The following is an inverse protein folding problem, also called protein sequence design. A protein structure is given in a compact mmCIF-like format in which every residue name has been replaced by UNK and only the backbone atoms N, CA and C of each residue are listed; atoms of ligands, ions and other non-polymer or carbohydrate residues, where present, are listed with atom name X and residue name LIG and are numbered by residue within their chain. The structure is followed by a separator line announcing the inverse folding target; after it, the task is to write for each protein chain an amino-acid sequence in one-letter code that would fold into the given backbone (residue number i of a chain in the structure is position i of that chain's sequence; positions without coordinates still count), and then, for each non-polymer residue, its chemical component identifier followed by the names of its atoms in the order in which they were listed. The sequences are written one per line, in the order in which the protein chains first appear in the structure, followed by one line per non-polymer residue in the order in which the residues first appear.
data_IF_862414817192
#
_entry.id   IF_862414817192
#
_cell.length_a   1.000
_cell.length_b   1.000
_cell.length_c   1.000
_cell.angle_alpha   90.00
_cell.angle_beta   90.00
_cell.angle_gamma   90.00
#
_symmetry.space_group_name_H-M   'P 1'
#
loop_
_entity.id
_entity.type
_entity.pdbx_description
1 polymer ?
#
# COMPACT_ATOMS: atom_id res chain seq x y z
N UNK A 1 -13.65 2.56 -7.92
CA UNK A 1 -12.56 3.73 -7.82
C UNK A 1 -11.58 3.73 -6.99
N UNK A 2 -10.48 3.62 -7.57
CA UNK A 2 -9.35 3.41 -6.43
C UNK A 2 -8.67 4.57 -5.62
N UNK A 3 -8.95 4.37 -4.66
CA UNK A 3 -8.57 5.79 -3.15
C UNK A 3 -7.20 4.97 -2.06
N UNK A 4 -6.84 6.21 -1.84
CA UNK A 4 -5.82 6.42 -1.20
C UNK A 4 -6.10 5.68 0.11
N UNK A 5 -5.10 4.62 0.71
CA UNK A 5 -5.68 4.09 1.88
C UNK A 5 -6.46 2.81 1.76
N UNK A 6 -6.74 2.43 0.69
CA UNK A 6 -7.28 0.93 -0.01
C UNK A 6 -6.36 -0.14 -0.34
N UNK A 7 -6.56 -0.97 0.40
CA UNK A 7 -5.63 -2.23 0.06
C UNK A 7 -6.45 -3.30 -1.50
N UNK A 8 -5.36 -3.64 -2.14
CA UNK A 8 -6.13 -4.01 -3.28
C UNK A 8 -4.87 -5.54 -3.72
N UNK A 9 -5.89 -6.42 -4.43
CA UNK A 9 -5.05 -7.31 -4.75
C UNK A 9 -4.40 -6.68 -6.70
N UNK A 10 -3.41 -6.86 -6.85
CA UNK A 10 -2.55 -6.48 -8.17
C UNK A 10 -2.04 -7.79 -8.51
N UNK A 11 -2.53 -8.53 -10.02
CA UNK A 11 -2.27 -9.41 -10.67
C UNK A 11 -1.25 -9.09 -11.56
N UNK A 12 0.08 -9.73 -11.33
CA UNK A 12 1.01 -9.24 -12.91
C UNK A 12 1.55 -10.64 -13.17
N UNK A 13 1.62 -10.98 -13.88
CA UNK A 13 2.40 -11.98 -15.24
C UNK A 13 2.37 -13.51 -14.06
N UNK A 14 0.97 -13.48 -13.87
CA UNK A 14 0.24 -14.94 -12.90
C UNK A 14 0.45 -14.87 -11.64
N UNK A 15 1.17 -13.64 -11.41
CA UNK A 15 1.60 -13.62 -9.67
C UNK A 15 0.21 -12.71 -9.12
N UNK A 16 0.09 -12.80 -8.08
CA UNK A 16 -0.92 -12.13 -7.57
C UNK A 16 -0.19 -11.44 -5.76
N UNK A 17 0.20 -10.12 -5.56
CA UNK A 17 0.60 -9.17 -4.52
C UNK A 17 -0.43 -7.94 -4.21
N UNK A 18 -0.10 -7.68 -2.72
CA UNK A 18 -1.03 -7.24 -2.17
C UNK A 18 -0.55 -5.74 -1.97
N UNK A 19 -1.27 -4.33 -2.24
CA UNK A 19 -0.44 -3.60 -2.58
C UNK A 19 -1.36 -2.23 -1.58
N UNK A 20 -0.54 -1.50 -0.66
CA UNK A 20 -1.88 -0.26 -0.05
C UNK A 20 -1.85 1.07 -1.03
N UNK A 21 -2.84 1.29 -1.84
CA UNK A 21 -2.80 2.70 -2.49
C UNK A 21 -2.30 3.87 -1.32
N UNK A 22 -1.13 4.39 -1.68
CA UNK A 22 -0.27 5.89 -1.15
C UNK A 22 -0.38 6.89 -2.12
N UNK A 23 -0.78 7.06 -3.16
CA UNK A 23 -1.10 8.41 -4.10
C UNK A 23 -2.72 9.13 -3.94
N UNK A 24 -2.51 10.13 -3.84
CA UNK A 24 -3.85 10.84 -3.73
C UNK A 24 -4.88 10.68 -4.70
N UNK A 25 -6.14 11.21 -4.04
CA UNK A 25 -7.38 10.56 -4.82
C UNK A 25 -7.57 11.45 -6.20
N UNK A 26 -6.87 12.93 -6.25
CA UNK A 26 -6.85 13.73 -7.46
C UNK A 26 -5.95 13.41 -8.53
N UNK A 27 -5.07 12.23 -8.06
CA UNK A 27 -3.91 11.40 -9.18
C UNK A 27 -4.76 10.37 -9.29
N UNK A 28 -5.28 9.59 -8.52
CA UNK A 28 -6.50 8.12 -8.78
C UNK A 28 -7.04 8.47 -9.70
N UNK A 29 -7.32 9.66 -9.34
CA UNK A 29 -8.89 10.36 -10.72
C UNK A 29 -8.45 10.64 -11.88
N UNK A 30 -7.34 10.37 -11.98
CA UNK A 30 -6.52 10.92 -13.60
C UNK A 30 -6.18 9.39 -13.99
N UNK A 31 -6.58 8.64 -15.01
CA UNK A 31 -6.33 7.65 -15.82
C UNK A 31 -5.07 7.36 -16.24
N UNK A 32 -4.27 8.67 -16.79
CA UNK A 32 -3.30 8.37 -17.51
C UNK A 32 -2.09 8.61 -15.95
N UNK A 33 -2.10 8.67 -15.10
CA UNK A 33 -1.46 8.50 -14.10
C UNK A 33 -1.12 7.16 -13.41
N UNK A 34 0.04 7.07 -13.11
CA UNK A 34 -0.01 5.59 -12.73
C UNK A 34 -0.73 6.01 -11.00
N UNK A 35 -0.77 4.54 -10.48
CA UNK A 35 -1.48 4.65 -9.33
C UNK A 35 0.05 4.10 -8.48
N UNK A 36 0.18 4.86 -6.73
CA UNK A 36 1.56 4.15 -6.63
C UNK A 36 1.04 3.69 -5.03
N UNK A 37 1.59 2.60 -4.79
CA UNK A 37 1.22 1.74 -3.50
C UNK A 37 2.67 1.15 -3.14
N UNK A 38 2.12 0.64 -2.02
CA UNK A 38 3.08 -0.16 -1.01
C UNK A 38 3.16 -1.56 -0.75
N UNK A 39 4.23 -2.20 -0.95
CA UNK A 39 3.94 -3.70 -0.73
C UNK A 39 3.40 -4.26 0.38
N UNK A 40 2.81 -5.13 0.40
CA UNK A 40 2.45 -5.90 1.59
C UNK A 40 2.56 -7.41 1.64
N UNK A 41 3.42 -7.85 2.73
CA UNK A 41 3.84 -9.35 2.49
C UNK A 41 2.88 -9.93 4.24
N UNK A 42 3.54 -10.85 3.98
CA UNK A 42 2.81 -11.55 5.10
C UNK A 42 3.80 -12.07 6.16
N UNK A 43 5.00 -12.19 5.91
CA UNK A 43 5.98 -12.03 7.22
C UNK A 43 6.93 -11.63 6.89
N UNK A 44 7.79 -10.75 7.83
CA UNK A 44 8.68 -10.12 7.33
C UNK A 44 10.08 -10.32 8.45
N UNK A 45 10.82 -11.17 8.31
CA UNK A 45 12.22 -12.05 8.93
C UNK A 45 12.48 -10.95 9.85
N UNK A 46 12.96 -9.54 9.33
CA UNK A 46 13.53 -8.55 10.36
C UNK A 46 12.76 -7.01 10.37
N UNK A 47 11.21 -6.94 11.10
CA UNK A 47 10.78 -5.82 10.95
C UNK A 47 11.76 -5.18 11.83
N UNK A 48 11.48 -3.94 10.96
CA UNK A 48 12.35 -2.52 11.26
C UNK A 48 10.94 -1.02 10.97
N UNK A 49 11.51 0.49 11.36
CA UNK A 49 10.73 0.73 11.16
C UNK A 49 10.28 1.86 9.90
N UNK A 50 11.10 0.98 9.18
CA UNK A 50 10.01 0.79 7.91
C UNK A 50 9.43 -0.22 7.37
N UNK A 51 9.07 -0.61 8.48
CA UNK A 51 7.69 -2.03 8.21
C UNK A 51 6.48 -1.48 9.74
N UNK A 52 5.15 -1.35 8.85
CA UNK A 52 4.31 -1.23 9.61
C UNK A 52 2.91 -2.52 9.47
N UNK A 53 3.07 -2.79 10.68
CA UNK A 53 2.14 -3.84 10.88
C UNK A 53 0.91 -3.42 10.72
N UNK A 54 -0.35 -4.75 9.89
CA UNK A 54 -1.42 -4.39 10.34
C UNK A 54 -2.48 -4.64 11.11
N UNK A 55 -3.06 -4.07 11.78
CA UNK A 55 -4.11 -4.20 12.91
C UNK A 55 -5.28 -5.24 12.75
N UNK A 56 -5.60 -5.34 14.07
CA UNK A 56 -6.84 -6.44 13.63
C UNK A 56 -7.89 -5.72 13.03
N UNK A 57 -8.50 -4.60 13.28
CA UNK A 57 -9.00 -3.94 12.93
C UNK A 57 -8.94 -3.50 11.06
N UNK A 58 -7.68 -4.02 10.84
CA UNK A 58 -7.26 -3.39 8.99
C UNK A 58 -7.52 -4.56 8.08
N UNK A 59 -7.95 -4.36 6.83
CA UNK A 59 -7.93 -5.36 6.05
C UNK A 59 -6.41 -6.37 6.22
N UNK A 60 -6.63 -7.65 5.91
CA UNK A 60 -5.44 -8.47 5.89
C UNK A 60 -4.59 -8.13 7.24
N UNK A 61 -5.05 -8.03 8.53
CA UNK A 61 -4.48 -8.15 9.96
C UNK A 61 -3.82 -8.77 10.14
N UNK A 62 -2.25 -8.16 10.77
CA UNK A 62 -1.17 -9.22 10.97
C UNK A 62 -0.26 -9.23 9.66
N UNK A 63 -0.44 -8.79 8.48
CA UNK A 63 0.21 -8.72 7.53
C UNK A 63 1.41 -7.40 7.29
N UNK A 64 2.13 -7.21 6.92
CA UNK A 64 2.80 -6.37 6.94
C UNK A 64 3.17 -5.19 5.64
N UNK A 65 3.13 -3.95 6.15
CA UNK A 65 3.51 -3.12 4.85
C UNK A 65 4.67 -2.77 4.55
N UNK A 66 5.41 -3.07 3.60
CA UNK A 66 6.95 -2.41 3.36
C UNK A 66 7.15 -1.15 2.60
N UNK A 67 7.09 0.22 3.32
CA UNK A 67 7.24 1.50 3.10
C UNK A 67 8.21 1.63 1.98
N UNK A 68 9.03 0.73 2.20
CA UNK A 68 10.19 1.03 1.03
C UNK A 68 9.95 0.33 0.28
N UNK A 69 8.92 -0.65 -0.56
CA UNK A 69 8.85 -1.04 -1.59
C UNK A 69 7.62 -0.12 -2.10
N UNK A 70 8.36 0.32 -2.78
CA UNK A 70 7.11 1.12 -3.89
C UNK A 70 6.96 0.38 -5.36
N UNK A 71 5.50 0.76 -5.73
CA UNK A 71 5.06 -0.41 -6.51
C UNK A 71 4.15 0.88 -7.51
N UNK A 72 4.83 0.99 -8.72
CA UNK A 72 4.10 1.62 -9.55
C UNK A 72 3.16 0.86 -10.64
N UNK A 73 1.86 1.29 -10.47
CA UNK A 73 0.38 0.64 -11.53
C UNK A 73 0.16 1.33 -12.24
N UNK A 74 0.47 1.02 -13.64
CA UNK A 74 0.81 1.59 -14.94
C UNK A 74 -0.96 0.82 -15.27
N UNK A 75 -1.30 -0.26 -15.37
CA UNK A 75 -2.42 -0.82 -15.69
C UNK A 75 -3.33 -1.16 -14.53
N UNK A 76 -4.41 -0.24 -14.70
CA UNK A 76 -5.30 -0.07 -13.42
C UNK A 76 -6.18 -1.41 -13.50
N UNK A 77 -6.28 -2.13 -14.80
CA UNK A 77 -7.05 -3.70 -14.86
C UNK A 77 -6.77 -4.77 -14.09
N UNK A 78 -4.89 -4.44 -14.04
CA UNK A 78 -4.26 -5.25 -13.03
C UNK A 78 -4.77 -5.51 -11.49
N UNK A 79 -5.76 -4.27 -10.61
CA UNK A 79 -6.10 -4.27 -9.71
C UNK A 79 -7.37 -5.11 -9.75
N UNK A 80 -7.61 -6.25 -8.99
CA UNK A 80 -8.67 -7.08 -9.29
C UNK A 80 -9.58 -7.12 -7.77
N UNK A 81 -8.97 -6.86 -6.89
CA UNK A 81 -10.10 -7.16 -5.61
C UNK A 81 -9.57 -5.93 -4.63
N UNK A 82 -10.50 -5.22 -4.56
CA UNK A 82 -10.64 -4.04 -3.50
C UNK A 82 -10.72 -4.83 -1.76
N UNK A 83 -9.89 -4.80 -0.95
CA UNK A 83 -9.71 -5.09 0.67
C UNK A 83 -10.50 -4.54 1.16
N UNK A 84 -10.76 -2.95 1.12
CA UNK A 84 -11.14 -2.13 2.37
C UNK A 84 -9.85 -1.40 2.48
N UNK A 85 -10.49 -0.14 2.97
CA UNK A 85 -9.56 0.78 3.53
C UNK A 85 -8.58 0.25 4.70
N UNK A 86 -7.36 0.93 5.18
CA UNK A 86 -6.71 0.70 6.55
C UNK A 86 -7.27 1.71 7.32
N UNK A 87 -7.24 1.55 8.30
CA UNK A 87 -8.06 1.95 9.81
C UNK A 87 -7.37 3.34 9.70
N UNK A 88 -7.54 4.65 10.42
CA UNK A 88 -6.76 6.14 10.42
C UNK A 88 -5.77 5.54 11.44
N UNK A 89 -5.35 5.31 12.65
CA UNK A 89 -4.28 4.48 12.81
C UNK A 89 -3.02 4.08 11.93
N UNK A 90 -3.78 3.20 11.69
CA UNK A 90 -2.47 2.19 10.53
C UNK A 90 -2.16 3.11 9.55
N UNK A 91 -2.88 3.93 9.06
CA UNK A 91 -2.76 5.05 7.79
C UNK A 91 -1.66 6.07 8.54
N UNK A 92 -1.99 6.66 9.89
CA UNK A 92 -0.97 7.75 10.03
C UNK A 92 0.29 6.91 10.56
N UNK A 93 0.70 6.20 10.91
CA UNK A 93 1.78 4.83 10.89
C UNK A 93 2.56 4.56 9.65
N UNK A 94 1.60 4.90 8.30
CA UNK A 94 2.74 4.42 7.38
C UNK A 94 3.09 5.67 6.64
N UNK A 95 2.08 7.30 7.15
CA UNK A 95 2.68 8.38 6.77
C UNK A 95 3.64 8.53 7.44
N UNK A 96 3.66 7.96 8.61
CA UNK A 96 5.23 8.77 9.42
C UNK A 96 6.57 7.79 9.00
N UNK A 97 5.83 6.79 8.48
CA UNK A 97 7.44 6.05 7.89
C UNK A 97 7.64 6.20 6.45
N UNK A 98 6.49 6.71 5.54
CA UNK A 98 6.97 7.41 4.10
C UNK A 98 7.63 8.81 4.57
N UNK A 99 7.58 9.54 5.24
CA UNK A 99 8.07 10.69 5.68
C UNK A 99 9.72 10.61 6.16
N UNK A 100 9.97 9.39 7.44
CA UNK A 100 10.90 9.19 7.88
C UNK A 100 11.90 8.39 6.44
N UNK A 101 11.44 7.77 5.33
CA UNK A 101 11.95 7.01 4.51
C UNK A 101 12.47 8.00 3.60
N UNK A 102 11.81 9.18 2.97
CA UNK A 102 11.91 9.81 2.22
C UNK A 102 12.44 11.62 3.06
N UNK A 103 12.51 11.72 3.85
CA UNK A 103 13.47 12.42 4.86
C UNK A 103 14.94 12.49 4.41
N UNK A 104 15.43 13.48 3.94
CA UNK A 104 16.78 13.44 4.01
C UNK A 104 17.32 14.37 5.19
N UNK A 105 18.48 13.44 5.88
CA UNK A 105 19.32 14.43 6.77
C UNK A 105 20.01 15.87 6.54
#
# INVERSE_FOLDING_TARGET
MVSRGQIWTLVRGGSQHRVLVISNDEYNAVDELAIWGLAIVREVPHPNHLVVRLGDDDPLGGAHIRVHSVVQILDRGSLRHNHGFVSHPTMGLVEDAVLDFLELP
#
